data_IF_214682150022
#
_entry.id   IF_214682150022
#
_cell.length_a   1.000
_cell.length_b   1.000
_cell.length_c   1.000
_cell.angle_alpha   90.00
_cell.angle_beta   90.00
_cell.angle_gamma   90.00
#
_symmetry.space_group_name_H-M   'P 1'
#
loop_
_entity.id
_entity.type
_entity.pdbx_description
1 polymer ?
#
# COMPACT_ATOMS: atom_id res chain seq x y z
N UNK A 1 -72.00 41.24 3.49
CA UNK A 1 -71.80 39.87 3.08
C UNK A 1 -69.82 40.05 3.41
N UNK A 2 -69.48 39.62 3.78
CA UNK A 2 -68.04 40.11 4.06
C UNK A 2 -67.36 38.69 3.38
N UNK A 3 -66.84 38.66 2.22
CA UNK A 3 -65.84 37.79 1.79
C UNK A 3 -64.29 37.62 2.48
N UNK A 4 -64.14 36.53 3.22
CA UNK A 4 -62.85 36.09 4.11
C UNK A 4 -62.02 35.32 2.85
N UNK A 5 -60.87 35.65 2.37
CA UNK A 5 -59.81 34.58 1.61
C UNK A 5 -59.08 34.17 2.49
N UNK A 6 -58.88 32.61 2.77
CA UNK A 6 -57.80 31.99 3.08
C UNK A 6 -56.83 31.97 1.95
N UNK A 7 -55.61 32.87 2.93
CA UNK A 7 -54.33 32.21 2.27
C UNK A 7 -53.84 31.13 2.47
N UNK A 8 -53.25 30.55 2.09
CA UNK A 8 -52.58 28.74 1.72
C UNK A 8 -51.46 29.54 1.93
N UNK A 9 -50.51 29.27 3.22
CA UNK A 9 -48.96 29.73 3.03
C UNK A 9 -48.23 27.93 2.65
N UNK A 10 -47.95 27.67 1.33
CA UNK A 10 -47.45 26.92 1.44
C UNK A 10 -46.35 27.09 1.89
N UNK A 11 -45.34 26.83 2.54
CA UNK A 11 -44.27 26.08 2.97
C UNK A 11 -43.51 25.09 2.54
N UNK A 12 -42.69 25.29 1.84
CA UNK A 12 -41.67 24.52 0.64
C UNK A 12 -40.62 24.18 1.47
N UNK A 13 -40.79 22.90 1.73
CA UNK A 13 -39.58 22.49 2.85
C UNK A 13 -38.89 21.75 1.41
N UNK A 14 -37.97 22.66 1.29
CA UNK A 14 -37.10 21.88 0.57
C UNK A 14 -35.65 21.40 0.85
N UNK A 15 -35.68 19.96 1.49
CA UNK A 15 -34.49 19.25 2.10
C UNK A 15 -34.03 19.64 1.26
N UNK A 16 -32.39 20.41 1.84
CA UNK A 16 -31.13 20.45 1.02
C UNK A 16 -30.65 19.12 1.73
N UNK A 17 -30.60 18.30 0.23
CA UNK A 17 -29.45 17.00 0.39
C UNK A 17 -28.22 17.42 0.55
N UNK A 18 -27.64 17.34 1.42
CA UNK A 18 -26.45 17.66 1.94
C UNK A 18 -25.49 16.15 1.31
N UNK A 19 -25.14 16.52 0.36
CA UNK A 19 -24.40 15.79 -0.53
C UNK A 19 -22.90 15.49 -0.15
N UNK A 20 -22.63 14.66 1.29
CA UNK A 20 -21.73 13.78 1.76
C UNK A 20 -20.49 13.39 1.04
N UNK A 21 -19.08 14.33 0.90
CA UNK A 21 -18.31 14.38 0.27
C UNK A 21 -18.07 13.11 1.15
N UNK A 22 -17.40 11.77 0.00
CA UNK A 22 -16.45 10.88 0.85
C UNK A 22 -15.18 10.57 1.00
N UNK A 23 -14.34 10.63 2.39
CA UNK A 23 -13.39 10.75 2.33
C UNK A 23 -12.61 9.56 2.67
N UNK A 24 -11.35 9.35 2.04
CA UNK A 24 -10.67 8.44 2.71
C UNK A 24 -9.42 8.63 3.28
N UNK A 25 -8.77 8.30 4.12
CA UNK A 25 -7.17 8.56 4.49
C UNK A 25 -6.15 7.08 4.73
N UNK A 26 -5.63 7.36 3.91
CA UNK A 26 -4.57 6.11 3.58
C UNK A 26 -3.21 6.03 4.23
N UNK A 27 -3.09 5.54 5.39
CA UNK A 27 -1.42 5.26 5.93
C UNK A 27 -0.52 4.51 5.12
N UNK A 28 0.65 4.98 4.80
CA UNK A 28 1.86 3.96 4.01
C UNK A 28 3.11 4.41 4.38
N UNK A 29 3.28 2.31 4.64
CA UNK A 29 4.84 2.40 5.23
C UNK A 29 5.59 1.72 3.80
N UNK A 30 6.95 1.61 3.62
CA UNK A 30 7.53 0.40 3.34
C UNK A 30 9.16 0.97 3.87
N UNK A 31 10.14 -0.42 3.38
CA UNK A 31 10.91 -0.79 3.78
C UNK A 31 11.61 -0.37 5.16
N UNK A 32 10.53 -0.86 6.19
CA UNK A 32 11.29 -0.96 7.52
C UNK A 32 11.52 -1.40 8.02
N UNK A 33 12.29 -2.92 7.24
CA UNK A 33 13.28 -3.14 7.52
C UNK A 33 13.88 -3.98 8.55
N UNK A 34 12.86 -4.57 9.89
CA UNK A 34 12.50 -4.73 10.94
C UNK A 34 13.49 -3.91 11.81
N UNK A 35 12.94 -2.59 11.83
CA UNK A 35 13.86 -1.64 12.58
C UNK A 35 12.60 -1.47 13.99
N UNK A 36 12.98 -2.49 14.69
CA UNK A 36 11.96 -2.94 15.58
C UNK A 36 12.38 -1.47 16.76
N UNK A 37 13.52 -1.27 17.09
CA UNK A 37 14.02 -0.22 17.64
C UNK A 37 13.68 0.77 17.24
N UNK A 38 13.53 1.91 17.64
CA UNK A 38 14.66 3.18 16.97
C UNK A 38 15.89 3.37 16.68
N UNK A 39 16.32 4.30 15.35
CA UNK A 39 17.61 4.34 15.32
C UNK A 39 18.23 5.07 16.38
N UNK A 40 19.47 5.18 16.46
CA UNK A 40 20.46 5.78 17.22
C UNK A 40 20.28 7.23 16.73
N UNK A 41 20.53 7.99 17.88
CA UNK A 41 20.27 9.75 17.70
C UNK A 41 21.52 10.09 17.47
N UNK A 42 22.63 9.63 17.41
CA UNK A 42 23.91 9.92 16.97
C UNK A 42 24.59 9.25 15.24
N UNK A 43 23.13 9.14 14.23
CA UNK A 43 23.51 8.74 13.54
C UNK A 43 24.35 9.73 12.77
N UNK A 44 24.89 9.39 11.57
CA UNK A 44 25.61 10.39 10.78
C UNK A 44 24.44 11.12 9.71
N UNK A 45 23.75 10.49 9.06
CA UNK A 45 22.22 10.44 8.61
C UNK A 45 21.49 10.99 9.82
N UNK A 46 21.40 12.81 9.36
CA UNK A 46 20.67 13.20 10.71
C UNK A 46 19.05 13.25 10.19
N UNK A 47 18.89 12.93 9.13
CA UNK A 47 17.24 12.94 8.71
C UNK A 47 16.69 11.12 9.20
N UNK A 48 17.64 10.02 9.57
CA UNK A 48 17.07 9.22 10.19
C UNK A 48 17.34 9.28 11.45
N UNK A 49 18.20 10.17 12.13
CA UNK A 49 18.76 10.30 13.19
C UNK A 49 17.85 10.22 14.85
N UNK A 50 17.35 8.90 15.34
CA UNK A 50 16.60 8.97 16.21
C UNK A 50 15.17 8.42 15.76
N UNK A 51 14.96 8.55 15.00
CA UNK A 51 13.59 8.07 13.77
C UNK A 51 13.20 6.47 13.90
N UNK A 52 12.17 6.13 13.26
CA UNK A 52 11.85 4.74 13.21
C UNK A 52 10.91 4.45 14.32
N UNK A 53 11.35 2.91 14.43
CA UNK A 53 10.84 1.59 15.77
C UNK A 53 9.27 1.80 15.52
N UNK A 54 9.11 0.52 15.78
CA UNK A 54 8.03 -0.33 15.90
C UNK A 54 6.85 0.52 16.52
N UNK A 55 7.03 0.48 17.68
CA UNK A 55 6.34 1.00 19.40
C UNK A 55 5.86 2.79 18.87
N UNK A 56 6.10 3.15 18.08
CA UNK A 56 6.61 5.00 18.03
C UNK A 56 5.50 4.87 16.87
N UNK A 57 5.44 4.10 15.62
CA UNK A 57 4.70 3.76 14.44
C UNK A 57 3.45 3.34 14.70
N UNK A 58 3.15 2.50 16.20
CA UNK A 58 1.90 1.69 16.21
C UNK A 58 1.53 2.98 17.24
N UNK A 59 1.56 3.43 18.14
CA UNK A 59 1.43 4.66 18.50
C UNK A 59 0.40 6.01 17.85
N UNK A 60 1.61 5.99 16.53
CA UNK A 60 1.25 6.99 15.99
C UNK A 60 -0.14 6.49 14.78
N UNK A 61 -0.23 5.16 14.66
CA UNK A 61 -1.38 5.04 13.71
C UNK A 61 -2.42 4.47 14.63
N UNK A 62 -2.46 4.09 15.88
CA UNK A 62 -3.30 4.12 16.82
C UNK A 62 -4.29 5.96 16.78
N UNK A 63 -3.07 6.22 17.08
CA UNK A 63 -4.12 8.66 17.42
C UNK A 63 -4.54 8.49 15.88
N UNK A 64 -3.76 8.29 14.93
CA UNK A 64 -4.68 8.75 13.64
C UNK A 64 -6.17 8.04 13.54
N UNK A 65 -5.95 6.29 13.81
CA UNK A 65 -7.12 5.43 13.73
C UNK A 65 -8.19 6.20 14.93
N UNK A 66 -7.73 6.78 16.18
CA UNK A 66 -9.00 7.71 16.78
C UNK A 66 -9.57 8.41 15.82
N UNK A 67 -8.70 9.35 14.78
CA UNK A 67 -9.37 10.51 14.12
C UNK A 67 -10.02 10.20 13.11
N UNK A 68 -9.83 9.05 12.47
CA UNK A 68 -10.42 8.20 11.11
C UNK A 68 -10.59 6.43 11.26
N UNK A 69 -11.27 6.36 12.35
CA UNK A 69 -11.42 4.57 12.65
C UNK A 69 -11.47 4.07 10.99
N UNK A 70 -11.78 5.20 9.90
CA UNK A 70 -12.25 3.93 8.60
C UNK A 70 -10.75 4.15 7.90
N UNK A 71 -9.88 4.47 8.55
CA UNK A 71 -8.36 4.59 7.65
C UNK A 71 -7.90 3.57 6.96
N UNK A 72 -7.32 3.37 6.26
CA UNK A 72 -6.39 2.36 5.26
C UNK A 72 -5.13 2.45 5.69
N UNK A 73 -3.96 1.40 6.23
CA UNK A 73 -2.70 1.25 6.03
C UNK A 73 -2.24 0.16 5.43
N UNK A 74 -0.98 0.12 4.69
CA UNK A 74 -0.63 -0.43 2.75
C UNK A 74 0.68 -0.48 3.83
N UNK A 75 1.37 -1.63 3.52
CA UNK A 75 2.81 -1.82 3.53
C UNK A 75 3.45 -1.98 2.05
N UNK A 76 4.38 -1.51 1.59
CA UNK A 76 5.15 -1.91 0.14
C UNK A 76 6.09 -2.64 0.16
N UNK A 77 6.35 -3.71 1.30
CA UNK A 77 7.49 -4.69 0.85
C UNK A 77 8.76 -4.22 2.02
N UNK A 78 9.82 -4.88 2.36
CA UNK A 78 10.96 -5.42 2.71
C UNK A 78 10.44 -4.45 4.02
N UNK A 79 9.41 -5.31 5.19
CA UNK A 79 9.24 -5.34 6.58
C UNK A 79 10.60 -6.14 7.21
N UNK A 80 10.96 -7.31 6.72
CA UNK A 80 12.32 -8.25 6.41
C UNK A 80 13.25 -7.21 6.79
N UNK A 81 14.13 -8.22 7.58
CA UNK A 81 16.00 -7.94 7.39
C UNK A 81 16.10 -6.50 7.77
N UNK A 82 17.20 -6.60 8.20
CA UNK A 82 17.92 -5.38 9.16
C UNK A 82 18.19 -4.93 10.50
N UNK A 83 18.04 -6.41 11.16
CA UNK A 83 18.36 -6.19 12.93
C UNK A 83 17.95 -7.66 13.48
N UNK A 84 18.65 -8.10 14.38
CA UNK A 84 18.86 -9.24 15.63
C UNK A 84 17.71 -9.66 15.67
N UNK A 85 16.57 -9.13 15.74
CA UNK A 85 15.35 -9.43 15.94
C UNK A 85 14.68 -10.70 14.89
N UNK A 86 14.90 -9.82 13.48
CA UNK A 86 14.91 -10.33 12.61
C UNK A 86 15.48 -11.98 12.03
N UNK A 87 17.08 -11.30 12.66
CA UNK A 87 18.31 -12.72 12.10
C UNK A 87 17.51 -14.29 13.30
N UNK A 88 16.94 -13.54 14.98
CA UNK A 88 16.92 -14.77 16.03
C UNK A 88 15.43 -15.18 15.22
N UNK A 89 14.72 -14.14 15.09
CA UNK A 89 13.15 -14.48 15.17
C UNK A 89 12.60 -14.70 13.45
N UNK A 90 12.72 -14.63 12.75
CA UNK A 90 13.39 -14.63 11.33
C UNK A 90 11.37 -14.45 10.98
N UNK A 91 11.40 -13.51 10.86
CA UNK A 91 10.13 -12.33 10.76
C UNK A 91 8.86 -12.61 11.48
N UNK A 92 8.76 -13.27 12.81
CA UNK A 92 7.78 -13.66 13.52
C UNK A 92 7.29 -11.90 14.49
N UNK A 93 8.39 -11.05 14.61
CA UNK A 93 8.12 -9.76 15.67
C UNK A 93 7.58 -9.24 14.70
N UNK A 94 8.21 -8.77 13.57
CA UNK A 94 7.52 -8.16 12.53
C UNK A 94 6.17 -7.88 11.86
N UNK A 95 5.93 -9.67 11.72
CA UNK A 95 4.66 -9.47 11.34
C UNK A 95 3.77 -9.74 12.61
N UNK A 96 3.88 -10.11 13.36
CA UNK A 96 3.58 -10.11 14.97
C UNK A 96 2.59 -8.79 15.11
N UNK A 97 4.15 -7.54 15.07
CA UNK A 97 3.85 -6.26 15.33
C UNK A 97 2.56 -5.36 14.55
N UNK A 98 3.02 -5.63 12.72
CA UNK A 98 2.26 -5.22 12.16
C UNK A 98 0.77 -6.07 12.01
N UNK A 99 0.29 -7.02 12.74
CA UNK A 99 -1.00 -7.80 13.07
C UNK A 99 -1.74 -6.87 13.84
N UNK A 100 -0.66 -6.56 14.89
CA UNK A 100 -1.33 -5.60 15.98
C UNK A 100 -1.34 -3.88 15.81
N UNK A 101 -0.72 -3.52 14.49
CA UNK A 101 -0.93 -2.33 13.73
C UNK A 101 -2.23 -2.45 13.34
N UNK A 102 -2.71 -3.79 12.70
CA UNK A 102 -4.00 -3.74 11.70
C UNK A 102 -3.21 -2.98 10.24
N UNK A 103 -2.19 -3.74 9.54
CA UNK A 103 -2.37 -3.47 8.14
C UNK A 103 -3.37 -4.00 7.54
N UNK A 104 -4.05 -3.26 6.78
CA UNK A 104 -4.65 -3.89 5.17
C UNK A 104 -4.37 -4.32 4.12
N UNK A 105 -3.59 -4.53 3.84
CA UNK A 105 -2.60 -5.00 3.13
C UNK A 105 -1.04 -4.94 3.26
N UNK A 106 -0.27 -5.89 2.81
CA UNK A 106 1.09 -5.72 2.12
C UNK A 106 1.59 -6.17 0.96
N UNK A 107 2.44 -5.87 0.67
CA UNK A 107 3.24 -6.51 -0.47
C UNK A 107 4.41 -7.46 -0.45
N UNK A 108 5.17 -7.79 -1.36
CA UNK A 108 6.60 -8.45 -1.00
C UNK A 108 7.73 -7.70 -1.58
N UNK A 109 8.31 -7.52 -0.65
CA UNK A 109 9.63 -6.79 -1.41
C UNK A 109 11.16 -8.47 -1.73
N UNK A 110 12.03 -7.79 -1.67
CA UNK A 110 13.26 -8.92 -2.00
C UNK A 110 13.22 -9.56 -1.16
N UNK A 111 13.51 -8.38 0.46
CA UNK A 111 14.10 -9.29 1.65
C UNK A 111 13.21 -10.23 2.23
N UNK A 112 11.91 -10.15 2.32
CA UNK A 112 10.95 -11.55 2.96
C UNK A 112 11.63 -12.46 2.01
N UNK A 113 12.07 -12.62 0.94
CA UNK A 113 13.20 -14.16 0.54
C UNK A 113 13.73 -14.71 1.45
N UNK A 114 14.46 -13.64 2.15
CA UNK A 114 16.27 -13.87 2.82
C UNK A 114 16.36 -15.00 3.49
N UNK A 115 15.31 -15.67 4.23
CA UNK A 115 15.13 -16.91 4.84
C UNK A 115 14.19 -18.37 3.90
N UNK A 116 14.11 -17.70 2.50
CA UNK A 116 13.47 -18.85 1.44
C UNK A 116 12.03 -18.91 1.91
N UNK A 117 11.36 -19.68 0.96
CA UNK A 117 9.68 -19.25 0.69
C UNK A 117 9.05 -20.40 1.34
N UNK A 118 9.85 -21.11 2.17
CA UNK A 118 9.26 -22.15 3.50
C UNK A 118 8.83 -21.15 4.56
N UNK A 119 9.84 -20.57 4.84
CA UNK A 119 9.88 -19.48 6.05
C UNK A 119 9.09 -18.53 5.69
N UNK A 120 8.78 -18.04 4.17
CA UNK A 120 8.11 -16.57 3.95
C UNK A 120 6.45 -17.38 3.66
N UNK A 121 6.15 -18.50 3.59
CA UNK A 121 5.14 -19.42 4.06
C UNK A 121 4.67 -19.09 5.46
N UNK A 122 5.47 -19.31 5.78
CA UNK A 122 5.03 -19.77 7.53
C UNK A 122 4.57 -18.07 8.17
N UNK A 123 5.43 -17.16 7.72
CA UNK A 123 5.15 -16.01 8.31
C UNK A 123 3.83 -15.52 7.57
N UNK A 124 3.84 -15.86 6.21
CA UNK A 124 2.58 -14.98 5.70
C UNK A 124 1.24 -15.93 6.27
N UNK A 125 1.25 -17.06 6.18
CA UNK A 125 0.20 -17.83 7.17
C UNK A 125 0.03 -17.19 8.77
N UNK A 126 0.61 -16.77 9.24
CA UNK A 126 0.55 -16.26 10.51
C UNK A 126 0.10 -14.49 10.42
N UNK A 127 0.17 -13.69 9.47
CA UNK A 127 -0.54 -12.54 8.76
C UNK A 127 -1.58 -12.21 9.02
N UNK A 128 -2.64 -11.52 9.92
CA UNK A 128 -3.59 -11.20 9.69
C UNK A 128 -4.31 -9.95 8.82
N UNK A 129 -3.46 -9.66 8.09
CA UNK A 129 -3.26 -9.19 6.68
C UNK A 129 -3.36 -10.08 5.03
N UNK A 130 -3.93 -9.08 4.52
CA UNK A 130 -3.38 -9.56 3.13
C UNK A 130 -2.52 -9.63 2.84
N UNK A 131 -1.40 -10.72 1.96
CA UNK A 131 0.09 -10.07 1.34
C UNK A 131 -0.69 -10.43 -0.18
N UNK A 132 -0.22 -9.01 -1.04
CA UNK A 132 -0.98 -9.23 -2.62
C UNK A 132 0.73 -9.13 -3.14
N UNK A 133 0.76 -9.78 -4.32
CA UNK A 133 1.49 -9.63 -5.18
C UNK A 133 0.79 -10.02 -7.11
N UNK A 134 1.19 -9.48 -8.25
CA UNK A 134 0.67 -9.92 -9.06
C UNK A 134 1.49 -10.85 -9.96
N UNK A 135 2.53 -10.21 -10.10
CA UNK A 135 3.75 -10.34 -10.81
C UNK A 135 4.77 -12.05 -10.87
N UNK A 136 4.65 -12.26 -9.67
CA UNK A 136 4.72 -13.27 -9.46
C UNK A 136 3.92 -14.67 -9.47
N UNK A 137 4.66 -15.45 -10.42
CA UNK A 137 4.09 -17.01 -10.34
C UNK A 137 4.66 -17.84 -9.23
N UNK A 138 3.97 -17.93 -8.56
CA UNK A 138 4.53 -18.73 -7.03
C UNK A 138 4.29 -20.82 -7.49
N UNK A 139 3.83 -21.35 -8.94
CA UNK A 139 4.11 -22.38 -9.30
C UNK A 139 3.21 -23.03 -8.28
N UNK A 140 3.62 -24.56 -7.64
CA UNK A 140 3.07 -25.51 -6.95
C UNK A 140 3.75 -25.42 -5.70
N UNK A 141 4.18 -24.20 -5.15
CA UNK A 141 4.63 -23.77 -3.67
C UNK A 141 3.82 -23.27 -2.76
N UNK A 142 3.67 -23.60 -1.80
CA UNK A 142 2.50 -23.09 -0.75
C UNK A 142 2.11 -21.63 -0.72
N UNK A 143 3.06 -21.02 -1.43
CA UNK A 143 2.75 -19.25 -1.47
C UNK A 143 1.40 -19.14 -2.34
N UNK A 144 1.33 -20.31 -3.17
CA UNK A 144 0.16 -20.01 -4.17
C UNK A 144 -1.44 -19.97 -3.69
N UNK A 145 -1.03 -20.35 -2.65
CA UNK A 145 -2.29 -20.94 -1.93
C UNK A 145 -2.50 -19.64 -1.27
N UNK A 146 -1.68 -18.51 -0.37
CA UNK A 146 -1.78 -17.68 0.22
C UNK A 146 -1.36 -16.23 -0.12
N UNK A 147 -0.78 -16.12 -0.85
CA UNK A 147 -0.72 -14.73 -1.57
C UNK A 147 -1.61 -14.55 -2.69
N UNK A 148 -2.05 -13.37 -2.77
CA UNK A 148 -3.39 -12.95 -3.47
C UNK A 148 -2.51 -11.96 -4.55
N UNK A 149 -2.95 -12.14 -5.97
CA UNK A 149 -3.10 -11.53 -7.02
C UNK A 149 -3.49 -10.12 -6.97
N UNK A 150 -5.08 -9.72 -6.15
CA UNK A 150 -5.29 -8.24 -5.89
C UNK A 150 -6.37 -9.17 -4.64
N UNK A 151 -6.76 -7.21 -4.45
CA UNK A 151 -7.91 -7.37 -2.94
C UNK A 151 -8.77 -6.60 -3.48
N UNK A 152 -10.15 -6.33 -3.28
CA UNK A 152 -10.97 -5.40 -2.81
C UNK A 152 -11.43 -5.05 -1.48
N UNK A 153 -11.48 -3.86 -1.27
CA UNK A 153 -11.80 -3.08 0.14
C UNK A 153 -12.83 -2.26 -0.28
N UNK A 154 -13.84 -2.44 0.81
CA UNK A 154 -15.01 -1.01 0.86
C UNK A 154 -14.93 -0.32 2.09
N UNK A 155 -14.37 1.03 1.91
CA UNK A 155 -14.34 2.13 2.97
C UNK A 155 -15.13 3.03 3.03
N UNK A 156 -15.59 3.60 3.43
CA UNK A 156 -16.56 4.92 3.34
C UNK A 156 -17.42 5.00 2.28
N UNK A 157 -17.77 4.28 1.46
CA UNK A 157 -18.90 3.32 0.37
C UNK A 157 -18.01 3.75 -1.06
N UNK A 158 -16.57 3.45 -0.76
CA UNK A 158 -15.75 3.63 -1.91
C UNK A 158 -15.22 2.39 -2.07
N UNK A 159 -15.35 1.74 -3.24
CA UNK A 159 -14.87 0.45 -3.96
C UNK A 159 -13.61 0.52 -4.25
N UNK A 160 -12.37 0.09 -3.77
CA UNK A 160 -10.96 0.05 -4.03
C UNK A 160 -10.14 -1.05 -4.27
N UNK A 161 -9.30 -1.33 -5.98
CA UNK A 161 -9.02 -2.18 -6.25
C UNK A 161 -7.46 -2.28 -5.82
N UNK A 162 -7.14 -2.93 -4.79
CA UNK A 162 -5.33 -2.77 -4.57
C UNK A 162 -4.83 -4.47 -5.32
N UNK A 163 -3.96 -4.12 -5.59
CA UNK A 163 -2.80 -4.89 -6.84
C UNK A 163 -1.43 -4.78 -6.17
N UNK A 164 -0.67 -5.28 -6.58
CA UNK A 164 1.00 -5.45 -6.27
C UNK A 164 2.03 -5.79 -7.18
N UNK A 165 2.98 -5.05 -7.37
CA UNK A 165 4.34 -5.36 -8.24
C UNK A 165 5.13 -5.46 -7.24
N UNK A 166 6.38 -6.87 -7.40
CA UNK A 166 7.34 -7.03 -6.64
C UNK A 166 8.68 -7.09 -8.05
N UNK A 167 9.40 -6.75 -7.06
CA UNK A 167 10.75 -6.87 -8.31
C UNK A 167 11.60 -8.01 -8.98
N UNK A 168 12.16 -7.47 -10.25
CA UNK A 168 12.88 -8.82 -10.42
C UNK A 168 14.04 -9.68 -9.05
N UNK A 169 13.83 -10.86 -9.00
CA UNK A 169 15.16 -11.35 -7.72
C UNK A 169 16.12 -11.61 -8.29
N UNK A 170 16.29 -12.00 -9.75
CA UNK A 170 17.47 -12.50 -10.01
C UNK A 170 18.93 -11.13 -9.65
N UNK A 171 19.43 -11.36 -9.49
CA UNK A 171 20.57 -10.36 -9.03
C UNK A 171 20.58 -9.88 -7.73
N UNK A 172 19.51 -9.30 -6.94
CA UNK A 172 19.09 -9.21 -5.45
C UNK A 172 18.76 -10.27 -4.52
N UNK A 173 18.33 -11.28 -5.38
CA UNK A 173 18.19 -12.83 -4.29
C UNK A 173 18.83 -13.53 -4.57
N UNK A 174 19.65 -14.72 -3.70
CA UNK A 174 20.19 -16.12 -4.23
C UNK A 174 18.82 -16.80 -4.76
N UNK A 175 19.57 -17.51 -5.43
CA UNK A 175 18.35 -18.24 -6.30
C UNK A 175 17.93 -19.23 -5.62
N UNK A 176 18.79 -19.99 -4.84
CA UNK A 176 18.39 -20.95 -3.54
C UNK A 176 17.10 -20.41 -2.87
N UNK A 177 16.47 -19.31 -2.53
CA UNK A 177 15.68 -18.41 -1.79
C UNK A 177 14.56 -18.36 -2.37
N UNK A 178 14.42 -18.10 -3.99
CA UNK A 178 13.37 -17.51 -4.60
C UNK A 178 13.04 -18.99 -5.48
N UNK A 179 13.52 -20.25 -5.61
CA UNK A 179 13.53 -21.51 -6.77
C UNK A 179 12.72 -21.12 -7.77
N UNK A 180 11.64 -21.95 -8.08
CA UNK A 180 11.08 -22.04 -9.06
C UNK A 180 10.57 -20.96 -9.39
N UNK A 181 10.37 -20.20 -8.70
CA UNK A 181 9.36 -18.83 -9.01
C UNK A 181 9.57 -17.90 -9.89
N UNK A 182 8.58 -17.59 -11.10
CA UNK A 182 8.84 -17.20 -11.77
C UNK A 182 8.19 -15.71 -12.20
N UNK A 183 9.21 -14.63 -12.72
CA UNK A 183 8.74 -13.01 -12.96
C UNK A 183 8.23 -13.08 -14.26
N UNK A 184 6.88 -11.90 -14.16
CA UNK A 184 5.89 -11.72 -15.15
C UNK A 184 6.51 -10.14 -15.36
N UNK A 185 6.53 -9.34 -16.48
CA UNK A 185 6.38 -8.04 -16.65
C UNK A 185 5.41 -6.61 -15.95
N UNK A 186 6.33 -6.47 -15.31
CA UNK A 186 5.52 -5.50 -13.96
C UNK A 186 4.01 -4.69 -15.08
N UNK A 187 4.13 -3.92 -16.40
CA UNK A 187 3.58 -3.63 -16.98
C UNK A 187 2.72 -3.80 -17.59
N UNK A 188 2.61 -5.24 -17.95
CA UNK A 188 1.94 -5.81 -18.25
C UNK A 188 0.48 -6.77 -17.88
N UNK A 189 1.37 -6.97 -16.40
CA UNK A 189 0.31 -7.06 -15.30
C UNK A 189 -0.26 -6.73 -14.78
N UNK A 190 0.44 -5.06 -14.78
CA UNK A 190 -0.82 -3.67 -14.15
C UNK A 190 -1.61 -3.38 -15.37
N UNK A 191 -1.57 -3.57 -16.49
CA UNK A 191 -2.78 -3.13 -17.26
C UNK A 191 -3.58 -4.05 -17.02
N UNK A 192 -3.39 -5.75 -16.66
CA UNK A 192 -4.53 -6.62 -17.26
C UNK A 192 -5.11 -6.49 -15.85
N UNK A 193 -4.41 -6.09 -14.13
CA UNK A 193 -4.68 -5.78 -12.58
C UNK A 193 -5.67 -4.35 -13.34
N UNK A 194 -5.57 -3.10 -13.93
CA UNK A 194 -6.32 -2.26 -13.89
C UNK A 194 -7.10 -2.45 -15.03
N UNK A 195 -7.62 -3.23 -15.72
CA UNK A 195 -8.56 -3.85 -16.41
C UNK A 195 -9.62 -4.50 -15.76
N UNK A 196 -8.96 -5.20 -14.85
CA UNK A 196 -9.85 -6.42 -14.37
C UNK A 196 -10.72 -5.36 -12.91
N UNK A 197 -9.93 -4.73 -12.42
CA UNK A 197 -10.50 -3.59 -11.48
C UNK A 197 -11.05 -2.89 -11.81
N UNK A 198 -11.02 -2.14 -12.82
CA UNK A 198 -11.50 -1.19 -13.35
C UNK A 198 -12.77 -1.46 -14.03
N UNK A 199 -12.44 -2.41 -15.17
CA UNK A 199 -13.69 -2.88 -16.18
C UNK A 199 -14.74 -3.78 -15.28
N UNK A 200 -14.32 -4.97 -14.73
CA UNK A 200 -14.81 -5.97 -14.58
C UNK A 200 -15.54 -5.90 -13.20
N UNK A 201 -14.60 -5.50 -12.12
CA UNK A 201 -14.73 -5.43 -10.46
C UNK A 201 -15.36 -4.18 -10.38
N UNK A 202 -15.22 -3.05 -11.24
CA UNK A 202 -15.71 -2.29 -10.92
C UNK A 202 -15.76 -1.18 -10.09
N UNK A 203 -13.92 -1.23 -9.49
CA UNK A 203 -13.33 -0.24 -8.39
C UNK A 203 -13.60 1.31 -8.93
N UNK A 204 -14.03 1.36 -7.90
CA UNK A 204 -13.85 3.41 -7.73
C UNK A 204 -12.58 4.15 -7.92
N UNK A 205 -11.75 3.56 -7.26
CA UNK A 205 -10.45 3.75 -7.02
C UNK A 205 -9.44 2.34 -7.73
N UNK A 206 -8.54 2.44 -7.81
CA UNK A 206 -7.43 1.54 -8.35
C UNK A 206 -5.93 1.81 -7.52
N UNK A 207 -5.31 1.20 -6.37
CA UNK A 207 -4.30 1.60 -6.26
C UNK A 207 -2.81 0.21 -5.96
N UNK A 208 -1.91 0.52 -6.48
CA UNK A 208 -0.67 -0.32 -6.55
C UNK A 208 -0.19 -0.30 -5.87
N UNK A 209 0.66 -1.36 -4.89
CA UNK A 209 1.74 -1.08 -3.97
C UNK A 209 2.45 -1.95 -4.60
N UNK A 210 3.69 -0.88 -4.81
CA UNK A 210 4.91 -1.16 -5.61
C UNK A 210 5.94 -1.53 -4.50
N UNK A 211 7.16 -2.59 -5.41
CA UNK A 211 8.54 -2.61 -4.56
C UNK A 211 9.25 -2.72 -5.43
N UNK A 212 8.89 -2.01 -6.97
CA UNK A 212 9.80 -2.02 -8.00
C UNK A 212 10.97 -1.05 -7.70
N UNK A 213 10.66 0.15 -6.99
CA UNK A 213 11.53 1.40 -6.92
C UNK A 213 11.16 2.44 -7.78
N UNK A 214 11.75 3.64 -7.21
CA UNK A 214 11.87 5.28 -8.04
C UNK A 214 12.90 5.34 -9.26
N UNK A 215 12.93 5.66 -10.14
CA UNK A 215 13.58 5.49 -10.86
C UNK A 215 14.87 5.07 -11.60
N UNK A 216 15.27 4.69 -10.34
CA UNK A 216 16.72 4.09 -10.55
C UNK A 216 16.87 2.42 -10.15
N UNK A 217 15.43 1.41 -10.47
CA UNK A 217 15.84 0.75 -10.21
C UNK A 217 15.78 0.04 -11.60
N UNK A 218 15.61 -1.46 -12.09
CA UNK A 218 15.88 -2.18 -13.25
C UNK A 218 14.39 -1.81 -13.40
N UNK A 219 13.65 -1.87 -13.12
CA UNK A 219 12.63 -1.63 -13.59
C UNK A 219 11.84 -0.74 -12.76
N UNK A 220 11.31 0.40 -13.04
CA UNK A 220 11.08 1.28 -11.86
C UNK A 220 9.21 1.67 -11.99
N UNK A 221 8.88 1.82 -10.90
CA UNK A 221 7.11 2.25 -10.82
C UNK A 221 7.02 3.21 -11.67
N UNK A 222 7.44 4.49 -12.05
CA UNK A 222 7.57 5.30 -12.77
C UNK A 222 7.26 4.81 -14.10
N UNK A 223 8.19 3.96 -14.92
CA UNK A 223 8.11 3.31 -16.02
C UNK A 223 7.06 2.53 -15.71
N UNK A 224 6.50 1.81 -14.93
CA UNK A 224 4.56 1.20 -15.15
C UNK A 224 3.78 2.07 -15.05
N UNK A 225 4.30 3.32 -14.35
CA UNK A 225 3.05 4.34 -15.23
C UNK A 225 3.14 4.82 -16.22
N UNK A 226 4.23 5.02 -17.03
CA UNK A 226 4.04 5.85 -18.60
C UNK A 226 4.00 4.96 -19.78
N UNK A 227 3.58 2.99 -19.35
CA UNK A 227 3.32 2.13 -20.30
C UNK A 227 1.98 1.70 -19.78
N UNK A 228 1.53 2.20 -18.64
CA UNK A 228 -0.06 1.94 -18.72
C UNK A 228 -1.02 3.22 -18.47
N UNK A 229 -2.60 2.95 -18.44
CA UNK A 229 -3.47 3.66 -18.04
C UNK A 229 -4.49 3.25 -17.35
N UNK A 230 -5.13 4.17 -16.52
CA UNK A 230 -6.39 4.19 -15.33
C UNK A 230 -5.59 3.42 -13.78
N UNK A 231 -4.47 4.01 -13.94
CA UNK A 231 -4.09 3.57 -12.18
C UNK A 231 -4.40 5.16 -11.72
N UNK A 232 -4.56 4.81 -10.24
CA UNK A 232 -4.90 5.81 -9.11
C UNK A 232 -4.21 6.56 -8.46
N UNK A 233 -3.17 5.48 -7.98
CA UNK A 233 -2.03 5.86 -7.11
C UNK A 233 -1.34 4.38 -6.96
N UNK A 234 0.10 4.86 -6.89
CA UNK A 234 1.04 4.31 -6.71
C UNK A 234 1.67 4.20 -4.93
N UNK A 235 2.08 3.11 -3.88
CA UNK A 235 2.49 3.30 -2.86
C UNK A 235 3.72 2.89 -3.02
N UNK A 236 5.38 2.96 -3.26
CA UNK A 236 6.21 2.27 -3.51
C UNK A 236 7.51 2.11 -2.49
N UNK A 237 8.30 1.20 -2.60
CA UNK A 237 9.14 0.58 -1.91
C UNK A 237 10.78 0.72 -3.11
N UNK A 238 11.64 -0.11 -2.09
CA UNK A 238 12.86 -0.73 -2.58
C UNK A 238 14.37 0.63 -2.44
N UNK A 239 14.25 1.71 -3.20
CA UNK A 239 15.20 2.28 -3.76
C UNK A 239 15.45 2.81 -2.32
N UNK A 240 14.55 2.99 -1.52
CA UNK A 240 14.49 3.92 -0.12
C UNK A 240 14.53 5.73 -0.42
N UNK A 241 13.77 5.49 -1.27
CA UNK A 241 13.80 7.42 -1.83
C UNK A 241 12.77 7.82 -0.93
N UNK A 242 13.31 8.90 -0.12
CA UNK A 242 12.10 9.64 0.60
C UNK A 242 11.83 10.73 -0.47
N UNK A 243 10.30 10.71 -0.78
CA UNK A 243 9.60 11.32 -1.01
C UNK A 243 8.43 12.51 -0.50
N UNK A 244 8.88 14.11 0.20
CA UNK A 244 8.01 14.84 1.08
C UNK A 244 6.72 14.40 0.89
N UNK A 245 6.43 14.70 -0.83
CA UNK A 245 5.55 15.27 -1.14
C UNK A 245 5.09 13.64 -2.13
N UNK A 246 3.44 13.95 -3.25
CA UNK A 246 3.66 12.93 -3.53
C UNK A 246 4.21 13.57 -5.11
N UNK A 247 4.25 12.89 -5.51
CA UNK A 247 5.27 13.09 -7.05
C UNK A 247 3.74 12.50 -8.03
N UNK A 248 4.38 12.96 -8.99
CA UNK A 248 3.00 13.06 -10.37
C UNK A 248 3.74 12.71 -11.84
N UNK A 249 3.36 11.01 -11.99
CA UNK A 249 3.64 10.83 -13.26
C UNK A 249 2.52 11.02 -14.41
N UNK A 250 3.28 11.12 -15.84
CA UNK A 250 1.81 11.22 -16.62
C UNK A 250 2.07 10.03 -17.05
N UNK A 251 0.42 9.21 -17.40
CA UNK A 251 0.65 7.70 -17.53
C UNK A 251 0.00 7.90 -18.98
N UNK A 252 -0.14 6.60 -19.93
CA UNK A 252 0.08 6.08 -20.88
C UNK A 252 -1.27 7.61 -21.66
N UNK A 253 -2.39 7.53 -21.16
CA UNK A 253 -3.31 8.46 -21.41
C UNK A 253 -3.08 10.00 -21.15
N UNK A 254 -1.60 10.20 -20.61
CA UNK A 254 -1.79 11.57 -20.11
C UNK A 254 -2.68 12.20 -19.08
N UNK A 255 -2.92 11.68 -18.02
CA UNK A 255 -3.67 11.67 -16.72
C UNK A 255 -2.11 11.55 -15.63
N UNK A 256 -2.28 12.43 -14.62
CA UNK A 256 -1.34 12.62 -14.00
C UNK A 256 -1.75 11.37 -12.47
N UNK A 257 -0.64 10.61 -12.45
CA UNK A 257 -0.97 9.83 -11.49
C UNK A 257 0.35 9.71 -9.94
N UNK A 258 -0.44 10.22 -8.93
CA UNK A 258 0.62 10.13 -7.64
C UNK A 258 1.06 8.80 -7.60
N UNK A 259 2.79 9.45 -7.07
CA UNK A 259 3.33 8.06 -6.37
C UNK A 259 4.09 9.13 -4.96
N UNK A 260 4.13 7.49 -4.01
CA UNK A 260 4.78 8.00 -2.76
C UNK A 260 5.56 6.84 -2.31
N UNK A 261 6.94 6.77 -1.80
CA UNK A 261 7.97 6.34 -1.40
C UNK A 261 8.02 7.36 0.13
N UNK A 262 8.78 6.40 1.22
CA UNK A 262 8.75 6.70 2.29
C UNK A 262 10.05 6.61 2.98
N UNK A 263 11.38 6.76 2.44
CA UNK A 263 13.13 6.30 2.74
C UNK A 263 12.66 4.85 3.14
N UNK A 264 13.59 4.64 4.28
CA UNK A 264 13.55 3.56 4.81
C UNK A 264 13.36 3.50 6.52
N UNK A 265 13.32 2.12 7.12
CA UNK A 265 13.65 2.27 8.50
C UNK A 265 12.38 2.38 9.11
N UNK A 266 11.09 2.40 8.79
CA UNK A 266 10.09 3.25 9.08
C UNK A 266 10.02 4.35 9.67
N UNK A 267 11.12 5.42 9.40
CA UNK A 267 11.25 6.66 9.50
C UNK A 267 10.35 7.83 9.59
N UNK A 268 9.71 7.33 8.35
CA UNK A 268 8.51 8.04 7.92
C UNK A 268 7.70 7.09 7.45
N UNK A 269 6.11 7.89 7.73
CA UNK A 269 4.82 6.79 6.94
C UNK A 269 3.94 8.09 6.39
N UNK A 270 3.60 8.24 5.44
CA UNK A 270 2.63 8.78 4.74
C UNK A 270 1.66 8.80 4.87
N UNK A 271 0.80 9.93 5.08
CA UNK A 271 -0.94 10.15 5.12
C UNK A 271 -1.20 10.93 4.12
N UNK A 272 -1.96 10.23 3.57
CA UNK A 272 -3.11 11.01 2.09
C UNK A 272 -4.23 10.85 2.95
N UNK A 273 -4.79 11.89 1.92
CA UNK A 273 -6.00 12.15 2.11
C UNK A 273 -6.63 12.21 0.86
N UNK A 274 -7.78 11.61 0.52
CA UNK A 274 -8.76 11.30 -0.83
C UNK A 274 -10.23 11.72 -0.50
N UNK A 275 -10.25 12.62 -1.33
CA UNK A 275 -11.77 13.20 -1.11
C UNK A 275 -12.46 12.77 -3.06
N UNK A 276 -13.67 11.91 -2.50
CA UNK A 276 -14.38 11.42 -3.87
C UNK A 276 -15.51 12.53 -3.83
N UNK A 277 -15.66 13.25 -5.31
CA UNK A 277 -16.99 13.77 -5.42
C UNK A 277 -18.00 12.67 -5.93
N UNK A 278 -19.06 13.08 -5.91
CA UNK A 278 -20.23 12.15 -6.11
C UNK A 278 -21.03 12.08 -7.68
N UNK A 279 -20.12 11.42 -8.68
CA UNK A 279 -20.28 11.46 -10.05
C UNK A 279 -22.67 11.55 -10.00
#
# INVERSE_FOLDING_TARGET
MKKIFLIFCCLGFTASVSWAQKHLTILHSNDTHSCVMPLKEMLADTMLAGRGGYMRRASMIEEERKKDPALLLFDSGDFSQGSSFYTMFKGDVEVGLMNVMRYDAATIGNHEFDFGLDNMARLFKMAKFPIVCSNYDFGDTELAKIVKPYIIIKRNGVKIGVFALSPKLKGLVSTKNYGPLQYKNPSEVAQNMIDLLKGKKKCDYVICLSHLGWEVSDFPCDRVIRETSGLDLVLDGHTHTYLEKLEYVKDKSGRMVPVNQNGKHGAFVAKISLTFEKK
#
